data_IF_489956837794
#
_entry.id   IF_489956837794
#
_cell.length_a   1.000
_cell.length_b   1.000
_cell.length_c   1.000
_cell.angle_alpha   90.00
_cell.angle_beta   90.00
_cell.angle_gamma   90.00
#
_symmetry.space_group_name_H-M   'P 1'
#
loop_
_entity.id
_entity.type
_entity.pdbx_description
1 polymer ?
#
# COMPACT_ATOMS: atom_id res chain seq x y z
N UNK A 1 22.86 -11.55 -1.98
CA UNK A 1 22.49 -10.14 -1.91
C UNK A 1 23.63 -9.71 -0.68
N UNK A 2 23.99 -8.54 -0.42
CA UNK A 2 24.91 -7.70 0.71
C UNK A 2 24.02 -7.30 1.70
N UNK A 3 23.80 -7.93 2.39
CA UNK A 3 22.88 -7.02 3.99
C UNK A 3 23.42 -6.57 4.91
N UNK A 4 23.05 -5.74 5.38
CA UNK A 4 23.32 -4.81 6.65
C UNK A 4 23.85 -6.25 8.01
N UNK A 5 24.18 -6.05 9.50
CA UNK A 5 24.04 -6.98 10.19
C UNK A 5 22.44 -6.68 10.71
N UNK A 6 21.92 -5.62 11.01
CA UNK A 6 20.57 -5.33 11.15
C UNK A 6 19.31 -6.27 10.12
N UNK A 7 19.90 -6.29 8.85
CA UNK A 7 18.92 -6.84 7.75
C UNK A 7 18.71 -8.15 7.94
N UNK A 8 20.37 -8.67 8.17
CA UNK A 8 20.45 -10.64 8.58
C UNK A 8 19.92 -10.88 9.77
N UNK A 9 19.80 -10.45 10.87
CA UNK A 9 19.26 -10.50 12.20
C UNK A 9 17.84 -11.01 12.03
N UNK A 10 17.04 -9.94 11.13
CA UNK A 10 15.94 -10.11 10.50
C UNK A 10 15.71 -11.39 9.77
N UNK A 11 16.63 -11.38 8.85
CA UNK A 11 16.36 -12.56 8.02
C UNK A 11 16.68 -13.99 8.31
N UNK A 12 17.25 -13.74 9.65
CA UNK A 12 17.53 -15.32 10.70
C UNK A 12 16.55 -15.50 11.69
N UNK A 13 15.83 -14.76 12.02
CA UNK A 13 14.79 -15.09 12.84
C UNK A 13 13.70 -16.02 12.18
N UNK A 14 13.33 -17.24 13.58
CA UNK A 14 13.14 -18.06 12.97
C UNK A 14 11.21 -18.20 12.82
N UNK A 15 10.94 -17.68 13.55
CA UNK A 15 9.49 -16.94 14.13
C UNK A 15 8.70 -16.23 13.32
N UNK A 16 7.52 -15.24 14.27
CA UNK A 16 7.18 -14.43 13.54
C UNK A 16 7.36 -13.20 14.20
N UNK A 17 7.81 -12.19 13.31
CA UNK A 17 8.76 -10.61 13.61
C UNK A 17 7.42 -9.61 13.14
N UNK A 18 7.91 -8.90 14.28
CA UNK A 18 7.56 -7.29 13.42
C UNK A 18 8.67 -6.25 13.58
N UNK A 19 9.33 -6.42 11.85
CA UNK A 19 10.37 -5.49 11.68
C UNK A 19 10.00 -4.01 11.37
N UNK A 20 10.52 -3.15 12.94
CA UNK A 20 10.26 -1.77 12.94
C UNK A 20 10.82 -1.31 11.90
N UNK A 21 11.28 -0.08 11.24
CA UNK A 21 12.39 0.02 9.82
C UNK A 21 12.11 1.55 9.61
N UNK A 22 12.70 1.95 9.78
CA UNK A 22 13.00 3.92 9.27
C UNK A 22 13.42 3.65 8.07
N UNK A 23 12.24 4.95 7.53
CA UNK A 23 12.62 5.50 5.97
C UNK A 23 14.07 5.29 5.29
N UNK A 24 14.00 4.56 4.09
CA UNK A 24 15.23 4.64 3.92
C UNK A 24 16.12 3.41 4.05
N UNK A 25 15.74 2.46 4.89
CA UNK A 25 16.49 1.72 5.23
C UNK A 25 16.73 0.20 5.00
N UNK A 26 15.84 0.27 4.08
CA UNK A 26 16.31 -1.00 2.54
C UNK A 26 15.12 -1.81 3.41
N UNK A 27 13.60 -1.51 3.46
CA UNK A 27 12.64 -2.91 3.93
C UNK A 27 12.29 -3.35 2.77
N UNK A 28 12.15 -3.10 1.16
CA UNK A 28 12.02 -3.64 0.97
C UNK A 28 13.48 -4.53 0.43
N UNK A 29 14.15 -4.58 0.50
CA UNK A 29 15.48 -5.24 0.09
C UNK A 29 15.60 -6.34 1.36
N UNK A 30 15.50 -5.75 2.57
CA UNK A 30 14.61 -7.04 3.41
C UNK A 30 13.79 -8.16 3.17
N UNK A 31 12.88 -7.68 2.78
CA UNK A 31 11.53 -8.17 2.47
C UNK A 31 12.19 -9.23 1.09
N UNK A 32 12.98 -8.57 0.36
CA UNK A 32 13.02 -9.39 -1.01
C UNK A 32 14.15 -10.80 -0.35
N UNK A 33 15.19 -10.20 0.41
CA UNK A 33 15.80 -10.96 0.81
C UNK A 33 15.20 -12.34 1.76
N UNK A 34 14.19 -11.89 2.05
CA UNK A 34 13.37 -13.19 3.26
C UNK A 34 12.55 -14.11 2.28
N UNK A 35 12.14 -13.23 1.22
CA UNK A 35 11.53 -13.90 0.08
C UNK A 35 12.10 -15.33 -0.19
N UNK A 36 13.14 -14.42 -1.28
CA UNK A 36 13.99 -15.28 -1.52
C UNK A 36 14.74 -16.76 -0.94
N UNK A 37 15.00 -16.23 0.48
CA UNK A 37 15.55 -17.62 1.59
C UNK A 37 14.31 -18.54 1.46
N UNK A 38 12.90 -17.96 2.04
CA UNK A 38 11.82 -18.70 2.58
C UNK A 38 11.54 -19.84 1.53
N UNK A 39 11.67 -19.29 -0.06
CA UNK A 39 11.74 -19.89 -1.77
C UNK A 39 12.12 -20.91 -1.39
N UNK A 40 13.58 -21.01 -1.31
CA UNK A 40 14.93 -21.47 -1.56
C UNK A 40 14.27 -23.03 -0.77
N UNK A 41 13.61 -22.13 0.68
CA UNK A 41 13.32 -23.36 1.82
C UNK A 41 11.91 -24.05 1.16
N UNK A 42 11.04 -24.16 0.53
CA UNK A 42 10.08 -24.58 0.38
C UNK A 42 10.10 -25.15 -1.50
N UNK A 43 11.00 -24.96 -2.06
CA UNK A 43 11.48 -25.52 -3.47
C UNK A 43 11.11 -26.87 -3.64
N UNK A 44 10.66 -27.37 -4.53
CA UNK A 44 10.33 -28.67 -4.76
C UNK A 44 8.85 -29.00 -4.05
N UNK A 45 8.56 -28.75 -3.03
CA UNK A 45 7.21 -28.51 -1.79
C UNK A 45 5.82 -28.04 -2.77
N UNK A 46 4.55 -28.62 -2.23
CA UNK A 46 3.49 -27.83 -3.18
C UNK A 46 3.15 -26.72 -2.12
N UNK A 47 4.06 -26.32 -0.98
CA UNK A 47 3.94 -24.73 -0.22
C UNK A 47 4.64 -23.41 -0.90
N UNK A 48 3.85 -22.44 -0.17
CA UNK A 48 4.40 -21.18 -1.24
C UNK A 48 4.33 -20.15 -0.16
N UNK A 49 5.38 -18.91 -0.46
CA UNK A 49 5.08 -17.70 0.65
C UNK A 49 4.67 -16.77 0.06
N UNK A 50 3.55 -16.44 0.40
CA UNK A 50 3.10 -14.69 -0.10
C UNK A 50 3.49 -13.90 0.46
N UNK A 51 3.99 -12.93 -0.32
CA UNK A 51 4.60 -11.31 0.30
C UNK A 51 3.32 -10.52 -0.26
N UNK A 52 2.48 -10.02 0.95
CA UNK A 52 1.67 -9.14 0.19
C UNK A 52 2.38 -7.66 0.01
N UNK A 53 2.14 -6.58 -0.37
CA UNK A 53 1.81 -4.69 -0.29
C UNK A 53 1.38 -4.17 -0.26
N UNK A 54 1.54 -2.89 -0.11
CA UNK A 54 0.20 -1.90 -0.10
C UNK A 54 -0.05 -1.50 -1.78
N UNK A 55 0.61 -1.38 -2.26
CA UNK A 55 0.31 -0.93 -3.61
C UNK A 55 1.01 -1.94 -5.18
N UNK A 56 0.83 -1.48 -6.41
CA UNK A 56 1.29 -2.16 -7.64
C UNK A 56 1.92 -1.95 -7.58
N UNK A 57 2.90 -0.63 -7.71
CA UNK A 57 4.28 0.01 -7.78
C UNK A 57 5.48 -0.93 -6.95
N UNK A 58 4.22 -1.23 -5.54
CA UNK A 58 5.44 -2.43 -4.62
C UNK A 58 5.91 -3.39 -5.24
N UNK A 59 4.34 -4.18 -5.70
CA UNK A 59 4.57 -5.47 -6.00
C UNK A 59 5.75 -5.57 -7.37
N UNK A 60 5.43 -4.50 -8.05
CA UNK A 60 6.32 -4.35 -9.64
C UNK A 60 7.88 -4.37 -9.39
N UNK A 61 8.16 -3.47 -8.02
CA UNK A 61 9.56 -3.53 -7.58
C UNK A 61 9.87 -4.48 -7.23
N UNK A 62 9.60 -5.47 -6.16
CA UNK A 62 9.79 -6.73 -5.51
C UNK A 62 9.82 -8.13 -6.35
N UNK A 63 8.95 -7.81 -7.23
CA UNK A 63 8.97 -9.30 -8.52
C UNK A 63 10.41 -8.73 -9.39
N UNK A 64 10.38 -8.00 -9.83
CA UNK A 64 11.78 -7.48 -10.81
C UNK A 64 12.77 -7.78 -9.73
N UNK A 65 12.88 -7.41 -8.44
CA UNK A 65 14.11 -7.67 -7.57
C UNK A 65 14.40 -8.79 -7.73
N UNK A 66 13.27 -10.34 -6.92
CA UNK A 66 13.00 -11.38 -6.77
C UNK A 66 13.29 -12.10 -8.21
N UNK A 67 12.73 -11.74 -9.39
CA UNK A 67 13.70 -12.61 -10.50
C UNK A 67 15.25 -12.57 -10.84
N UNK A 68 15.97 -11.08 -9.94
CA UNK A 68 17.35 -11.47 -10.02
C UNK A 68 17.68 -12.66 -9.57
N UNK A 69 17.50 -13.50 -8.57
CA UNK A 69 17.62 -14.60 -7.69
C UNK A 69 17.01 -15.47 -7.74
N UNK A 70 15.63 -15.84 -7.92
CA UNK A 70 15.13 -16.71 -8.02
C UNK A 70 14.62 -17.59 -9.36
N UNK A 71 14.88 -18.79 -9.72
CA UNK A 71 14.83 -19.78 -10.92
C UNK A 71 13.36 -19.48 -10.96
N UNK A 72 13.12 -19.80 -12.51
CA UNK A 72 11.71 -19.58 -12.81
C UNK A 72 11.20 -20.91 -12.89
N UNK A 73 11.22 -22.28 -12.25
CA UNK A 73 10.15 -23.07 -11.72
C UNK A 73 9.85 -22.60 -10.16
N UNK A 74 10.94 -21.74 -9.94
CA UNK A 74 10.49 -20.89 -8.33
C UNK A 74 8.88 -20.24 -8.26
N UNK A 75 8.33 -19.92 -9.55
CA UNK A 75 7.21 -19.03 -9.81
C UNK A 75 5.86 -19.86 -9.11
N UNK A 76 5.91 -21.12 -8.81
CA UNK A 76 4.93 -21.84 -7.72
C UNK A 76 4.81 -21.96 -6.59
N UNK A 77 6.37 -21.59 -5.95
CA UNK A 77 6.66 -21.61 -4.96
C UNK A 77 6.74 -19.98 -3.91
N UNK A 78 6.00 -19.25 -4.59
CA UNK A 78 6.01 -17.84 -4.37
C UNK A 78 4.91 -16.78 -5.37
N UNK A 79 4.42 -15.86 -4.07
CA UNK A 79 3.29 -14.63 -4.76
C UNK A 79 3.81 -13.46 -4.24
N UNK A 80 3.83 -12.51 -4.62
CA UNK A 80 3.96 -11.11 -4.95
C UNK A 80 2.43 -10.41 -5.35
N UNK A 81 1.89 -9.65 -4.42
CA UNK A 81 0.92 -8.94 -4.79
C UNK A 81 0.32 -8.18 -3.62
N UNK A 82 -0.59 -7.18 -4.01
CA UNK A 82 -1.45 -6.15 -3.45
C UNK A 82 -2.39 -7.75 -2.44
N UNK A 83 -2.77 -7.23 -1.25
CA UNK A 83 -3.44 -7.76 -0.49
C UNK A 83 -4.98 -8.30 -1.09
N UNK A 84 -5.55 -7.21 -2.08
CA UNK A 84 -6.56 -7.58 -2.26
C UNK A 84 -6.45 -7.87 -3.48
N UNK A 85 -5.27 -8.53 -4.56
CA UNK A 85 -5.16 -9.72 -5.42
C UNK A 85 -5.22 -10.48 -4.77
N UNK A 86 -4.04 -11.04 -3.61
CA UNK A 86 -4.33 -11.59 -2.95
C UNK A 86 -5.62 -12.88 -2.40
N UNK A 87 -6.49 -11.79 -1.73
CA UNK A 87 -7.79 -12.36 -1.51
C UNK A 87 -8.47 -12.50 -2.36
N UNK A 88 -8.23 -11.72 -3.76
CA UNK A 88 -9.08 -12.62 -4.69
C UNK A 88 -8.68 -13.46 -5.28
N UNK A 89 -7.40 -14.05 -5.44
CA UNK A 89 -6.68 -14.88 -6.33
C UNK A 89 -6.80 -16.33 -5.29
N UNK A 90 -6.54 -15.99 -4.17
CA UNK A 90 -6.03 -17.37 -3.29
C UNK A 90 -6.92 -17.44 -2.12
N UNK A 91 -8.30 -16.49 -2.19
CA UNK A 91 -9.27 -16.61 -1.35
C UNK A 91 -10.63 -16.99 -1.78
N UNK A 92 -10.70 -16.11 -2.60
CA UNK A 92 -12.48 -15.99 -3.20
C UNK A 92 -12.28 -16.89 -4.36
N UNK A 93 -11.46 -16.86 -5.86
CA UNK A 93 -11.38 -17.31 -6.77
C UNK A 93 -11.72 -18.88 -6.78
N UNK A 94 -10.57 -19.58 -6.13
CA UNK A 94 -10.40 -21.30 -5.64
C UNK A 94 -12.02 -21.62 -5.14
N UNK A 95 -12.41 -21.05 -4.05
CA UNK A 95 -13.52 -21.52 -3.52
C UNK A 95 -14.90 -20.52 -3.72
N UNK A 96 -14.75 -20.31 -5.06
CA UNK A 96 -16.23 -18.89 -5.66
C UNK A 96 -17.35 -20.15 -5.17
N UNK A 97 -17.55 -21.28 -5.04
CA UNK A 97 -19.03 -21.79 -5.62
C UNK A 97 -19.44 -21.63 -3.64
N UNK A 98 -18.41 -21.03 -2.89
CA UNK A 98 -18.83 -21.66 -1.09
C UNK A 98 -18.80 -19.66 -1.18
N UNK A 99 -18.62 -19.02 -1.90
CA UNK A 99 -18.68 -17.63 -1.61
C UNK A 99 -20.47 -17.13 -1.89
N UNK A 100 -21.29 -16.62 -0.88
CA UNK A 100 -22.24 -16.04 -0.57
C UNK A 100 -22.72 -14.98 -1.55
N UNK A 101 -23.50 -15.01 -2.74
CA UNK A 101 -23.97 -13.83 -3.54
C UNK A 101 -23.24 -14.42 -4.78
N UNK A 102 -22.14 -15.07 -4.95
CA UNK A 102 -21.43 -14.75 -6.46
C UNK A 102 -21.97 -16.91 -6.88
N UNK A 103 -22.16 -16.45 -8.28
CA UNK A 103 -22.79 -17.82 -8.53
C UNK A 103 -21.74 -18.65 -9.92
N UNK A 104 -20.53 -17.28 -9.74
CA UNK A 104 -19.72 -17.60 -11.51
C UNK A 104 -18.44 -16.67 -11.25
N UNK A 105 -17.98 -15.91 -12.42
CA UNK A 105 -16.78 -15.25 -12.66
C UNK A 105 -16.73 -13.95 -11.59
N UNK A 106 -15.74 -13.71 -10.47
CA UNK A 106 -15.67 -12.38 -9.90
C UNK A 106 -14.90 -11.06 -10.81
N UNK A 107 -15.51 -10.53 -11.45
CA UNK A 107 -14.63 -9.51 -11.84
C UNK A 107 -14.81 -8.67 -11.33
N UNK A 108 -13.73 -8.01 -11.25
CA UNK A 108 -13.19 -6.24 -10.76
C UNK A 108 -13.88 -4.94 -11.10
N UNK A 109 -14.96 -4.84 -10.39
CA UNK A 109 -15.37 -3.38 -10.68
C UNK A 109 -14.60 -2.14 -10.25
N UNK A 110 -14.24 -1.47 -11.29
CA UNK A 110 -13.32 -0.29 -10.93
C UNK A 110 -14.08 1.04 -11.26
N UNK A 111 -13.46 2.25 -10.97
CA UNK A 111 -14.39 3.45 -11.22
C UNK A 111 -14.46 3.70 -12.53
N UNK A 112 -13.34 3.14 -13.48
CA UNK A 112 -12.92 3.46 -14.37
C UNK A 112 -14.02 2.65 -15.60
N UNK A 113 -14.38 1.61 -14.89
CA UNK A 113 -15.42 0.95 -16.01
C UNK A 113 -16.52 1.48 -16.07
N UNK A 114 -17.55 1.08 -17.55
CA UNK A 114 -18.27 1.73 -17.79
C UNK A 114 -19.97 0.89 -16.81
N UNK A 115 -19.29 -0.20 -16.36
CA UNK A 115 -20.46 -0.73 -15.35
C UNK A 115 -20.58 -0.32 -14.33
N UNK A 116 -19.32 -0.08 -13.63
CA UNK A 116 -19.55 1.18 -12.55
C UNK A 116 -20.63 1.84 -12.48
N UNK A 117 -20.48 3.38 -13.39
CA UNK A 117 -21.46 4.03 -13.32
C UNK A 117 -22.73 3.74 -13.89
N UNK A 118 -22.93 2.73 -14.73
CA UNK A 118 -24.56 2.42 -14.86
C UNK A 118 -24.91 1.57 -13.11
N UNK A 119 -23.84 0.79 -12.48
CA UNK A 119 -24.31 0.30 -10.99
C UNK A 119 -24.76 1.78 -10.36
N UNK A 120 -24.21 2.82 -10.34
CA UNK A 120 -24.57 3.59 -9.69
C UNK A 120 -25.28 4.53 -9.79
N UNK A 121 -25.75 4.86 -11.61
CA UNK A 121 -26.44 5.24 -11.74
C UNK A 121 -27.87 4.24 -11.40
N UNK A 122 -27.86 3.42 -11.21
CA UNK A 122 -28.82 2.43 -11.10
C UNK A 122 -29.39 2.70 -9.38
N UNK A 123 -28.43 2.12 -8.61
CA UNK A 123 -28.18 2.44 -7.13
C UNK A 123 -28.84 3.61 -6.71
N UNK A 124 -28.63 4.89 -7.26
CA UNK A 124 -29.20 6.85 -6.62
C UNK A 124 -30.50 6.29 -7.31
N UNK A 125 -30.92 5.99 -8.36
CA UNK A 125 -32.59 6.17 -8.65
C UNK A 125 -33.57 5.16 -7.99
N UNK A 126 -32.84 3.69 -7.09
CA UNK A 126 -33.52 3.41 -6.52
C UNK A 126 -33.87 3.87 -5.30
N UNK A 127 -32.83 5.29 -4.58
CA UNK A 127 -33.23 6.28 -3.88
C UNK A 127 -33.76 7.55 -4.29
N UNK A 128 -34.21 7.52 -5.65
CA UNK A 128 -35.09 8.91 -6.20
C UNK A 128 -33.92 9.83 -6.58
N UNK A 129 -32.89 9.50 -6.76
CA UNK A 129 -31.55 10.29 -7.63
C UNK A 129 -31.59 10.17 -9.18
N UNK A 130 -31.75 11.05 -9.93
CA UNK A 130 -31.14 10.87 -11.20
C UNK A 130 -30.14 11.77 -11.82
N UNK A 131 -29.44 12.70 -10.79
CA UNK A 131 -28.98 13.81 -11.49
C UNK A 131 -26.94 13.36 -10.46
N UNK A 132 -26.84 12.84 -10.36
CA UNK A 132 -25.06 12.68 -10.10
C UNK A 132 -24.00 13.25 -11.18
N UNK A 133 -23.25 13.48 -9.98
CA UNK A 133 -22.28 14.20 -10.65
C UNK A 133 -20.81 13.67 -10.63
N UNK A 134 -19.60 14.13 -10.89
CA UNK A 134 -18.59 13.18 -10.71
C UNK A 134 -17.83 12.87 -9.45
N UNK A 135 -18.53 13.78 -8.55
CA UNK A 135 -18.47 13.58 -7.20
C UNK A 135 -18.88 12.21 -6.29
N UNK A 136 -19.85 12.27 -7.16
CA UNK A 136 -20.63 10.95 -6.57
C UNK A 136 -20.15 9.60 -6.90
N UNK A 137 -19.65 9.62 -8.36
CA UNK A 137 -18.92 8.52 -8.75
C UNK A 137 -17.92 8.33 -7.48
N UNK A 138 -16.82 9.47 -7.33
CA UNK A 138 -16.30 9.52 -6.84
C UNK A 138 -16.37 8.90 -5.68
N UNK A 139 -17.48 9.32 -4.54
CA UNK A 139 -18.02 8.85 -3.10
C UNK A 139 -18.50 7.43 -3.81
N UNK A 140 -19.09 6.79 -4.31
CA UNK A 140 -19.53 4.90 -4.85
C UNK A 140 -18.33 4.38 -4.76
N UNK A 141 -17.19 4.88 -5.25
CA UNK A 141 -15.71 3.84 -5.24
C UNK A 141 -15.60 4.08 -4.28
N UNK A 142 -15.91 5.03 -3.03
CA UNK A 142 -15.24 5.39 -1.48
C UNK A 142 -15.98 4.63 -0.42
N UNK A 143 -16.74 3.65 -0.84
CA UNK A 143 -17.67 2.78 -0.37
C UNK A 143 -16.92 1.84 0.41
N UNK A 144 -16.74 1.66 1.82
CA UNK A 144 -16.08 0.66 2.45
C UNK A 144 -17.03 -0.59 3.27
N UNK A 145 -16.18 -1.21 3.26
CA UNK A 145 -17.02 -2.33 4.72
C UNK A 145 -15.95 -2.77 5.72
N UNK A 146 -16.44 -2.46 6.85
CA UNK A 146 -16.08 -3.28 8.32
C UNK A 146 -16.10 -4.96 8.32
N UNK A 147 -15.66 -5.15 9.01
CA UNK A 147 -16.23 -7.01 9.57
C UNK A 147 -17.08 -7.07 10.12
N UNK A 148 -18.36 -6.19 10.81
CA UNK A 148 -19.49 -6.58 10.86
C UNK A 148 -20.38 -6.38 9.28
N UNK A 149 -19.68 -5.93 8.24
CA UNK A 149 -20.55 -5.56 7.17
C UNK A 149 -21.12 -4.23 7.43
N UNK A 150 -21.06 -3.73 7.92
CA UNK A 150 -21.32 -2.27 7.85
C UNK A 150 -20.73 -1.62 7.15
N UNK A 151 -21.50 -0.63 6.51
CA UNK A 151 -20.99 0.60 5.35
C UNK A 151 -19.87 1.36 6.35
N UNK A 152 -18.10 1.21 5.84
CA UNK A 152 -18.26 2.38 6.70
C UNK A 152 -17.38 3.78 5.61
N UNK A 153 -16.58 4.73 5.90
CA UNK A 153 -15.52 5.54 4.77
C UNK A 153 -16.77 6.84 4.77
N UNK A 154 -15.86 8.25 4.55
CA UNK A 154 -16.49 9.19 4.26
C UNK A 154 -17.37 9.60 3.17
N UNK A 155 -17.55 8.82 2.17
CA UNK A 155 -18.53 8.55 1.12
C UNK A 155 -19.82 8.38 1.90
N UNK A 156 -20.04 8.29 3.12
CA UNK A 156 -21.70 7.88 3.38
C UNK A 156 -21.58 8.94 4.55
N UNK A 157 -21.14 9.87 4.86
CA UNK A 157 -21.72 11.57 5.16
C UNK A 157 -22.84 12.08 4.18
N UNK A 158 -22.56 11.42 3.05
CA UNK A 158 -24.04 11.67 2.23
C UNK A 158 -25.10 11.14 1.87
N UNK A 159 -26.20 11.46 2.79
CA UNK A 159 -27.36 10.47 2.86
C UNK A 159 -27.49 9.46 2.32
N UNK A 160 -27.47 10.71 0.60
CA UNK A 160 -28.04 9.74 -0.89
C UNK A 160 -26.85 8.46 -0.84
N UNK A 161 -25.41 8.83 -0.70
CA UNK A 161 -24.90 7.53 -0.83
C UNK A 161 -25.07 6.44 -0.17
N UNK A 162 -25.25 7.01 1.66
CA UNK A 162 -25.30 6.16 2.39
C UNK A 162 -26.99 5.21 2.26
N UNK A 163 -27.64 5.63 1.69
CA UNK A 163 -29.04 5.34 1.12
C UNK A 163 -28.92 4.21 -0.26
N UNK A 164 -28.07 4.46 -1.03
CA UNK A 164 -28.02 4.06 -2.23
C UNK A 164 -26.50 2.51 -2.14
N UNK A 165 -25.78 2.79 -1.47
CA UNK A 165 -24.67 1.44 -1.16
C UNK A 165 -25.48 0.07 -0.88
N UNK A 166 -26.67 0.07 -0.62
CA UNK A 166 -26.87 -1.49 -0.25
C UNK A 166 -27.31 -2.18 -1.61
N UNK A 167 -28.11 -0.82 -2.55
CA UNK A 167 -28.11 -0.95 -3.61
C UNK A 167 -27.00 -1.34 -4.85
N UNK A 168 -26.35 -0.32 -4.79
CA UNK A 168 -24.85 -0.46 -5.11
C UNK A 168 -24.23 -1.89 -5.65
N UNK A 169 -24.01 -2.38 -3.79
CA UNK A 169 -23.41 -3.57 -3.62
C UNK A 169 -24.45 -4.90 -4.42
N UNK A 170 -25.30 -5.01 -3.91
CA UNK A 170 -26.13 -5.96 -4.70
C UNK A 170 -26.16 -6.05 -6.06
N UNK A 171 -26.45 -4.58 -6.51
CA UNK A 171 -26.22 -4.54 -8.11
C UNK A 171 -25.26 -5.20 -8.74
N UNK A 172 -23.98 -5.02 -8.08
CA UNK A 172 -22.77 -5.39 -8.60
C UNK A 172 -22.39 -6.88 -8.37
N UNK A 173 -23.15 -7.41 -7.21
CA UNK A 173 -23.01 -8.71 -7.06
C UNK A 173 -23.70 -9.36 -7.81
N UNK A 174 -24.82 -8.50 -8.37
CA UNK A 174 -26.10 -9.72 -9.25
C UNK A 174 -25.45 -9.37 -11.03
N UNK A 175 -24.94 -8.94 -11.21
CA UNK A 175 -24.13 -8.71 -12.45
C UNK A 175 -22.93 -9.29 -12.27
N UNK A 176 -22.49 -9.92 -11.07
CA UNK A 176 -20.91 -10.87 -11.27
C UNK A 176 -19.84 -9.94 -11.34
N UNK A 177 -19.59 -8.40 -10.38
CA UNK A 177 -19.02 -7.89 -10.21
C UNK A 177 -18.79 -7.62 -8.73
N UNK A 178 -17.42 -7.76 -8.46
CA UNK A 178 -16.97 -7.59 -6.99
C UNK A 178 -15.97 -6.45 -7.01
N UNK A 179 -16.31 -5.20 -5.95
CA UNK A 179 -15.62 -4.40 -5.74
C UNK A 179 -14.13 -4.47 -4.81
N UNK A 180 -13.65 -3.55 -4.35
CA UNK A 180 -12.22 -3.29 -3.22
C UNK A 180 -12.93 -4.02 -2.48
N UNK A 181 -13.76 -3.02 -1.45
CA UNK A 181 -14.11 -3.84 -0.37
C UNK A 181 -14.86 -4.84 -0.19
N UNK A 182 -15.56 -5.07 -0.75
CA UNK A 182 -16.44 -6.42 -1.16
C UNK A 182 -15.15 -7.93 -1.08
N UNK A 183 -14.40 -7.57 -1.89
CA UNK A 183 -13.09 -8.23 -1.93
C UNK A 183 -12.32 -8.82 -0.43
N UNK A 184 -11.93 -7.73 0.20
CA UNK A 184 -12.00 -8.31 1.44
C UNK A 184 -12.99 -8.43 2.43
N UNK A 185 -14.00 -8.32 2.25
CA UNK A 185 -15.32 -8.68 3.11
C UNK A 185 -15.74 -10.18 2.98
N UNK A 186 -15.99 -10.37 1.84
CA UNK A 186 -15.93 -11.68 1.68
C UNK A 186 -15.00 -13.15 1.67
N UNK A 187 -13.73 -12.58 1.83
CA UNK A 187 -12.50 -13.19 2.05
C UNK A 187 -12.32 -13.26 3.78
N UNK A 188 -13.13 -12.32 4.44
CA UNK A 188 -12.96 -12.05 5.90
C UNK A 188 -14.09 -13.13 6.25
N UNK A 189 -15.18 -13.04 5.69
CA UNK A 189 -16.53 -14.22 5.78
C UNK A 189 -15.99 -15.10 5.59
N UNK A 190 -15.38 -15.59 4.35
CA UNK A 190 -15.22 -17.28 4.33
C UNK A 190 -14.32 -17.59 4.82
N UNK A 191 -13.42 -17.06 5.25
CA UNK A 191 -12.01 -17.82 6.15
C UNK A 191 -12.89 -17.68 7.91
N UNK A 192 -13.44 -16.99 8.08
CA UNK A 192 -14.25 -17.15 9.16
C UNK A 192 -15.27 -18.08 9.47
N UNK A 193 -16.20 -17.86 8.74
CA UNK A 193 -17.22 -19.03 8.66
C UNK A 193 -16.93 -20.62 7.46
N UNK A 194 -16.13 -20.96 7.11
CA UNK A 194 -15.42 -21.92 6.93
C UNK A 194 -13.85 -22.33 6.12
N UNK A 195 -13.69 -23.27 7.57
CA UNK A 195 -12.56 -23.37 8.51
C UNK A 195 -11.46 -24.23 7.43
N UNK A 196 -12.51 -24.94 6.76
CA UNK A 196 -11.31 -25.82 5.50
C UNK A 196 -10.73 -25.08 4.68
N UNK A 197 -11.87 -24.00 3.95
CA UNK A 197 -11.13 -22.83 3.43
C UNK A 197 -10.02 -22.08 4.36
N UNK A 198 -10.06 -21.91 5.61
CA UNK A 198 -9.24 -20.90 5.89
C UNK A 198 -7.74 -21.29 6.29
N UNK A 199 -7.90 -22.95 6.62
CA UNK A 199 -7.09 -23.92 6.73
C UNK A 199 -6.40 -24.49 5.45
N UNK A 200 -6.96 -24.41 4.38
CA UNK A 200 -6.55 -24.53 3.40
C UNK A 200 -5.32 -23.97 2.62
N UNK A 201 -5.77 -22.33 2.77
CA UNK A 201 -5.24 -21.17 3.12
C UNK A 201 -3.71 -21.30 3.63
N UNK A 202 -4.12 -21.36 4.76
CA UNK A 202 -2.77 -21.14 6.02
C UNK A 202 -1.74 -22.37 5.50
N UNK A 203 -2.52 -23.20 5.22
CA UNK A 203 -1.55 -24.69 4.69
C UNK A 203 -0.65 -24.20 3.31
N UNK A 204 -0.91 -24.18 2.60
CA UNK A 204 -0.77 -23.84 1.36
C UNK A 204 0.42 -22.71 1.15
N UNK A 205 -0.07 -21.90 2.31
CA UNK A 205 1.39 -20.49 2.45
C UNK A 205 1.98 -20.30 4.03
N UNK A 206 3.48 -21.13 3.65
CA UNK A 206 4.35 -21.31 4.78
C UNK A 206 4.36 -20.13 5.77
N UNK A 207 4.31 -19.66 4.67
CA UNK A 207 4.93 -17.48 5.62
C UNK A 207 3.96 -16.34 4.59
N UNK A 208 3.69 -15.17 5.34
CA UNK A 208 3.17 -14.24 4.94
C UNK A 208 4.33 -13.27 5.26
N UNK A 209 4.60 -12.13 4.27
CA UNK A 209 5.63 -11.61 4.25
C UNK A 209 5.12 -10.31 3.94
N UNK A 210 4.50 -9.23 4.82
CA UNK A 210 3.62 -8.06 4.64
C UNK A 210 4.30 -6.90 4.96
N UNK A 211 4.45 -6.50 3.35
CA UNK A 211 5.15 -4.90 3.62
C UNK A 211 3.95 -3.55 4.23
N UNK A 212 4.70 -2.80 4.49
CA UNK A 212 4.00 -1.36 5.07
C UNK A 212 2.11 -2.10 5.58
N UNK A 213 3.36 -2.69 6.41
CA UNK A 213 1.76 -2.78 7.24
C UNK A 213 1.36 -2.08 8.68
N UNK A 214 1.90 -0.68 8.52
CA UNK A 214 1.18 0.19 9.14
C UNK A 214 0.63 1.13 8.37
N UNK A 215 -0.24 1.00 7.20
CA UNK A 215 -1.25 1.00 5.92
C UNK A 215 -2.37 -0.22 6.04
N UNK A 216 -2.21 -1.35 6.88
CA UNK A 216 -3.18 -2.65 7.19
C UNK A 216 -4.54 -1.64 7.74
N UNK A 217 -5.78 -1.97 7.00
CA UNK A 217 -7.33 -1.52 7.49
C UNK A 217 -7.57 -2.81 8.86
N UNK A 218 -8.22 -2.73 9.50
CA UNK A 218 -9.26 -3.13 10.94
C UNK A 218 -9.22 -5.04 10.03
N UNK A 219 -10.36 -4.60 8.42
CA UNK A 219 -10.35 -6.09 8.10
C UNK A 219 -9.21 -6.74 7.53
N UNK A 220 -8.34 -6.04 7.45
CA UNK A 220 -7.03 -6.41 6.77
C UNK A 220 -6.30 -7.59 7.86
N UNK A 221 -6.28 -6.93 8.78
CA UNK A 221 -5.71 -8.14 9.98
C UNK A 221 -6.74 -8.76 11.02
N UNK A 222 -7.92 -8.84 10.82
CA UNK A 222 -8.88 -9.51 11.06
C UNK A 222 -8.38 -10.94 10.15
N UNK A 223 -8.66 -10.75 8.71
CA UNK A 223 -8.09 -11.84 7.89
C UNK A 223 -6.60 -12.63 7.98
N UNK A 224 -5.73 -11.58 8.32
CA UNK A 224 -4.39 -12.09 8.64
C UNK A 224 -4.28 -12.95 9.75
N UNK A 225 -5.25 -12.88 11.41
CA UNK A 225 -5.74 -13.09 12.43
C UNK A 225 -6.25 -14.43 12.23
N UNK A 226 -7.19 -15.03 11.48
CA UNK A 226 -7.69 -15.89 11.01
C UNK A 226 -6.81 -17.21 9.98
N UNK A 227 -5.88 -16.67 9.09
CA UNK A 227 -5.27 -17.28 8.88
C UNK A 227 -3.92 -17.78 9.91
N UNK A 228 -3.65 -16.63 10.40
CA UNK A 228 -2.77 -17.56 11.85
C UNK A 228 -3.37 -18.07 12.98
N UNK A 229 -4.45 -18.00 13.47
CA UNK A 229 -5.30 -18.84 14.25
C UNK A 229 -4.79 -20.96 14.02
N UNK A 230 -4.79 -20.73 12.35
CA UNK A 230 -4.88 -21.99 11.89
C UNK A 230 -3.34 -22.86 12.19
N UNK A 231 -2.73 -22.20 12.55
CA UNK A 231 -1.00 -22.10 13.37
C UNK A 231 -0.25 -22.94 12.24
N UNK A 232 -0.49 -22.60 10.88
CA UNK A 232 0.85 -23.38 9.80
C UNK A 232 1.55 -22.34 9.04
N UNK A 233 1.63 -21.25 9.48
CA UNK A 233 1.81 -20.05 8.71
C UNK A 233 2.77 -19.27 9.88
N UNK A 234 4.14 -18.82 9.04
CA UNK A 234 4.18 -17.41 10.34
C UNK A 234 4.66 -16.43 9.47
N UNK A 235 4.65 -15.02 10.57
CA UNK A 235 4.67 -13.98 9.84
C UNK A 235 5.71 -13.23 10.37
N UNK A 236 6.19 -12.43 9.03
CA UNK A 236 7.33 -11.61 8.67
C UNK A 236 6.64 -10.28 8.31
N UNK A 237 6.20 -9.22 9.37
CA UNK A 237 5.78 -7.91 8.98
C UNK A 237 6.87 -6.66 9.28
N UNK A 238 6.59 -5.84 8.05
CA UNK A 238 7.59 -4.36 8.28
C UNK A 238 6.34 -3.59 8.12
N UNK A 239 7.16 -2.30 9.06
CA UNK A 239 6.77 -1.24 8.72
C UNK A 239 7.15 0.06 9.27
N UNK A 240 6.89 0.88 9.34
CA UNK A 240 7.13 2.43 10.17
C UNK A 240 5.37 3.03 10.12
N UNK A 241 5.65 3.28 11.69
CA UNK A 241 4.57 3.64 12.04
C UNK A 241 4.38 5.08 11.93
N UNK A 242 5.54 5.86 11.60
CA UNK A 242 5.78 7.41 11.52
C UNK A 242 5.49 7.51 9.96
N UNK A 243 5.59 6.70 9.28
CA UNK A 243 4.91 6.63 7.88
C UNK A 243 3.65 6.31 7.54
N UNK A 244 2.42 6.03 8.57
CA UNK A 244 1.34 5.80 8.30
C UNK A 244 0.63 7.19 7.88
N UNK A 245 -0.11 6.99 6.47
CA UNK A 245 -0.64 8.63 5.61
C UNK A 245 -2.02 8.23 5.04
N UNK A 246 -2.24 6.68 5.03
CA UNK A 246 -3.15 6.14 4.51
C UNK A 246 -4.60 6.11 5.65
N UNK A 247 -4.83 6.89 6.63
CA UNK A 247 -5.58 6.93 7.69
C UNK A 247 -7.08 7.05 6.94
N UNK A 248 -7.22 8.18 5.71
CA UNK A 248 -8.53 8.39 4.91
C UNK A 248 -8.68 7.53 4.11
N UNK A 249 -8.11 6.32 3.96
CA UNK A 249 -8.35 5.30 3.73
C UNK A 249 -8.57 3.91 4.23
N UNK A 250 -8.57 4.37 5.50
CA UNK A 250 -9.58 3.59 6.73
C UNK A 250 -7.79 2.53 6.94
N UNK A 251 -6.75 3.09 7.37
CA UNK A 251 -5.19 2.27 7.64
C UNK A 251 -5.45 2.50 9.27
N UNK A 252 -4.91 1.78 9.93
CA UNK A 252 -5.17 1.89 11.74
C UNK A 252 -3.74 1.69 12.25
N UNK A 253 -2.75 1.88 12.20
CA UNK A 253 -1.30 2.08 12.51
C UNK A 253 -1.44 1.82 14.31
N UNK A 254 -2.65 1.84 14.80
CA UNK A 254 -2.82 1.53 16.07
C UNK A 254 -2.87 -0.40 16.47
N UNK A 255 -3.21 -1.12 15.32
CA UNK A 255 -3.73 -2.11 15.50
C UNK A 255 -2.15 -3.20 15.44
N UNK A 256 -1.23 -2.41 15.03
CA UNK A 256 0.47 -3.35 14.60
C UNK A 256 0.62 -3.30 15.86
N UNK A 257 1.18 -2.94 16.88
CA UNK A 257 1.25 -4.09 18.26
C UNK A 257 0.58 -4.94 18.62
N UNK A 258 -0.92 -4.28 19.09
CA UNK A 258 -1.74 -5.64 19.27
C UNK A 258 -1.90 -6.77 18.65
N UNK A 259 -1.82 -6.65 17.08
CA UNK A 259 -1.71 -8.02 15.97
C UNK A 259 -0.46 -8.85 16.60
N UNK A 260 0.40 -7.73 16.36
CA UNK A 260 2.36 -8.51 16.95
C UNK A 260 2.31 -9.24 18.03
N UNK A 261 1.62 -8.85 18.99
CA UNK A 261 1.55 -9.73 20.37
C UNK A 261 0.95 -11.03 20.45
N UNK A 262 -0.78 -10.39 19.81
CA UNK A 262 -1.31 -11.91 19.16
C UNK A 262 -0.93 -12.75 18.65
N UNK A 263 0.28 -12.39 17.59
CA UNK A 263 1.23 -13.29 16.66
C UNK A 263 2.44 -14.06 17.69
N UNK A 264 2.45 -13.44 18.55
CA UNK A 264 3.84 -13.67 19.40
C UNK A 264 5.31 -13.70 18.61
N UNK A 265 5.18 -11.99 17.85
CA UNK A 265 6.09 -11.57 17.00
C UNK A 265 7.34 -11.27 17.64
N UNK A 266 7.91 -11.20 17.35
CA UNK A 266 9.19 -10.63 18.01
C UNK A 266 9.36 -9.30 17.44
N UNK A 267 10.21 -8.30 18.27
CA UNK A 267 10.01 -6.35 18.27
C UNK A 267 11.11 -5.84 18.13
N UNK A 268 11.72 -6.63 19.23
CA UNK A 268 12.97 -5.77 19.49
C UNK A 268 14.44 -5.74 17.75
N UNK A 269 14.09 -6.31 17.07
CA UNK A 269 14.63 -6.06 16.19
C UNK A 269 13.95 -4.64 15.33
N UNK A 270 15.25 -4.07 14.45
CA UNK A 270 14.84 -2.86 13.92
C UNK A 270 15.89 -2.49 13.07
N UNK A 271 15.62 -1.82 11.88
CA UNK A 271 16.50 -1.00 11.03
C UNK A 271 16.42 0.16 11.18
N UNK A 272 17.41 1.03 11.69
CA UNK A 272 17.84 2.57 12.07
C UNK A 272 18.65 3.15 10.69
N UNK A 273 19.37 2.92 9.75
CA UNK A 273 20.22 2.91 9.08
C UNK A 273 20.09 3.35 8.23
N UNK A 274 19.87 4.86 7.45
CA UNK A 274 18.95 5.48 6.31
C UNK A 274 20.26 5.22 5.50
N UNK A 275 19.77 5.06 4.22
CA UNK A 275 20.89 5.01 2.62
C UNK A 275 20.35 6.12 1.62
N UNK A 276 19.12 6.49 1.90
CA UNK A 276 18.52 7.64 1.01
C UNK A 276 19.30 9.11 1.24
N UNK A 277 19.33 9.65 2.29
CA UNK A 277 19.11 10.75 3.26
C UNK A 277 20.65 11.04 3.82
N UNK A 278 20.53 12.07 3.80
CA UNK A 278 21.86 13.36 4.20
C UNK A 278 22.15 13.31 6.11
N UNK A 279 22.52 13.51 6.77
CA UNK A 279 22.38 14.04 8.18
C UNK A 279 21.47 14.80 8.69
N UNK A 280 21.91 15.82 7.88
CA UNK A 280 20.96 16.77 8.10
C UNK A 280 19.20 16.47 7.50
N UNK A 281 19.18 16.04 6.80
CA UNK A 281 17.80 15.47 6.90
C UNK A 281 17.57 14.32 7.64
N UNK A 282 18.44 13.63 8.06
CA UNK A 282 17.63 12.48 8.82
C UNK A 282 17.81 13.05 10.32
N UNK A 283 18.23 14.15 10.77
CA UNK A 283 18.40 14.98 12.42
C UNK A 283 16.98 15.36 12.03
N UNK A 284 16.94 16.46 11.09
CA UNK A 284 15.33 17.14 11.04
C UNK A 284 13.75 15.90 11.34
N UNK A 285 14.14 14.79 10.57
CA UNK A 285 13.34 13.82 10.39
C UNK A 285 13.06 12.74 12.15
N UNK A 286 14.40 13.25 12.51
CA UNK A 286 13.69 12.38 14.13
C UNK A 286 13.42 13.68 14.97
N UNK A 287 14.06 14.88 14.95
CA UNK A 287 12.89 16.12 15.56
C UNK A 287 11.63 15.58 15.74
N UNK A 288 11.26 15.87 14.27
CA UNK A 288 10.02 15.78 13.89
C UNK A 288 9.16 14.73 14.95
N UNK A 289 9.79 13.15 14.70
CA UNK A 289 9.33 11.64 14.94
C UNK A 289 10.38 11.26 15.62
N UNK A 290 10.57 11.30 17.14
CA UNK A 290 11.62 10.79 17.40
C UNK A 290 11.34 9.10 17.29
N UNK A 291 12.89 8.51 17.02
CA UNK A 291 12.59 6.82 17.11
C UNK A 291 13.52 6.61 18.08
N UNK A 292 13.38 5.07 18.38
CA UNK A 292 14.51 4.19 19.46
C UNK A 292 14.47 2.89 18.60
N UNK A 293 15.53 2.58 18.13
CA UNK A 293 17.00 3.75 17.55
C UNK A 293 16.86 4.23 17.00
N UNK A 294 17.33 5.69 17.56
CA UNK A 294 17.47 6.79 16.62
C UNK A 294 17.98 6.84 15.10
N UNK A 295 17.59 7.10 13.65
CA UNK A 295 17.70 6.99 12.67
C UNK A 295 19.52 7.14 12.49
N UNK A 296 20.13 6.67 11.65
CA UNK A 296 21.57 6.89 11.37
C UNK A 296 21.96 7.15 9.79
N UNK A 297 22.78 8.62 9.37
CA UNK A 297 22.70 8.18 7.61
C UNK A 297 23.78 7.68 7.36
N UNK A 298 23.74 6.49 6.66
CA UNK A 298 25.06 5.12 6.15
C UNK A 298 24.81 5.54 4.35
N UNK A 299 24.06 5.87 4.08
CA UNK A 299 24.03 5.97 2.60
C UNK A 299 24.93 6.74 1.92
N UNK A 300 25.00 7.07 0.55
CA UNK A 300 25.82 7.90 -0.27
C UNK A 300 26.17 9.39 -0.28
N UNK A 301 25.02 10.02 0.98
CA UNK A 301 24.54 10.99 1.15
C UNK A 301 25.01 11.51 2.51
N UNK A 302 25.79 10.45 2.91
CA UNK A 302 26.45 10.67 4.42
C UNK A 302 27.26 11.50 5.03
N UNK A 303 27.53 11.95 4.31
CA UNK A 303 28.77 13.04 4.06
C UNK A 303 28.36 14.26 3.23
N UNK A 304 27.56 14.27 2.95
CA UNK A 304 26.92 15.76 2.62
C UNK A 304 26.71 16.98 3.78
N UNK A 305 27.03 17.64 3.41
CA UNK A 305 27.16 19.36 4.20
C UNK A 305 25.94 20.34 4.38
N UNK A 306 25.41 19.77 3.66
CA UNK A 306 24.54 20.77 2.62
C UNK A 306 23.14 20.50 3.66
N UNK A 307 22.81 22.03 4.78
CA UNK A 307 21.74 21.71 5.61
C UNK A 307 20.33 22.00 5.14
N UNK A 308 19.64 21.80 5.60
CA UNK A 308 18.22 21.78 6.01
C UNK A 308 17.85 23.45 5.62
N UNK A 309 17.66 24.03 4.56
CA UNK A 309 17.13 25.39 4.51
C UNK A 309 15.37 25.68 4.67
N UNK A 310 15.02 26.98 5.40
CA UNK A 310 13.75 27.08 5.77
C UNK A 310 13.65 27.97 5.27
N UNK A 311 12.53 28.41 4.18
CA UNK A 311 12.42 29.77 3.14
C UNK A 311 10.91 30.38 3.68
N UNK A 312 10.69 31.54 3.97
CA UNK A 312 9.77 32.39 4.19
C UNK A 312 9.36 33.32 3.07
N UNK A 313 8.25 33.14 2.63
CA UNK A 313 7.93 33.68 1.47
C UNK A 313 6.26 34.61 0.98
N UNK A 314 5.97 35.23 0.68
CA UNK A 314 4.84 35.61 0.26
C UNK A 314 3.67 35.15 -0.76
N UNK A 315 5.27 34.33 -1.68
CA UNK A 315 4.66 33.58 -2.74
C UNK A 315 5.64 32.13 -3.29
N UNK A 316 5.17 31.03 -3.16
CA UNK A 316 5.78 29.87 -3.67
C UNK A 316 6.78 30.21 -4.74
N UNK A 317 6.24 30.76 -5.78
CA UNK A 317 7.13 30.90 -7.09
C UNK A 317 8.18 31.59 -7.10
N UNK A 318 8.55 32.83 -5.95
CA UNK A 318 9.85 33.05 -5.89
C UNK A 318 10.50 32.33 -4.99
N UNK A 319 9.90 31.68 -4.08
CA UNK A 319 11.10 30.74 -3.29
C UNK A 319 11.81 29.95 -4.50
N UNK A 320 11.18 29.50 -4.99
CA UNK A 320 11.13 28.21 -6.16
C UNK A 320 12.19 29.20 -7.46
N UNK A 321 12.05 30.19 -7.57
CA UNK A 321 12.90 30.82 -8.39
C UNK A 321 14.50 31.23 -7.98
N UNK A 322 14.00 31.74 -6.65
CA UNK A 322 15.16 32.89 -6.17
C UNK A 322 16.31 31.70 -5.39
N UNK A 323 15.59 30.88 -4.83
CA UNK A 323 16.52 29.91 -3.71
C UNK A 323 16.36 28.32 -4.62
N UNK A 324 15.46 27.73 -4.59
CA UNK A 324 15.57 26.22 -5.07
C UNK A 324 16.24 26.19 -6.26
N UNK A 325 15.93 26.89 -7.49
CA UNK A 325 16.51 26.53 -8.77
C UNK A 325 18.39 27.34 -8.62
N UNK A 326 18.46 28.10 -7.74
CA UNK A 326 19.72 28.35 -7.82
C UNK A 326 20.88 27.76 -6.57
N UNK A 327 20.13 27.46 -5.78
CA UNK A 327 20.29 26.18 -5.37
C UNK A 327 20.66 24.67 -5.75
N UNK A 328 20.22 24.60 -6.81
CA UNK A 328 20.18 23.11 -7.52
C UNK A 328 21.48 23.61 -7.79
N UNK A 329 21.78 24.42 -8.63
CA UNK A 329 22.72 24.81 -10.11
C UNK A 329 23.89 25.26 -8.93
N UNK A 330 24.07 26.03 -7.95
CA UNK A 330 25.61 25.64 -7.28
C UNK A 330 25.85 24.28 -6.94
N UNK A 331 24.82 23.41 -6.64
CA UNK A 331 24.97 21.92 -5.77
C UNK A 331 25.26 21.14 -7.31
N UNK A 332 25.55 21.85 -8.67
CA UNK A 332 25.56 20.66 -9.78
C UNK A 332 24.60 19.81 -10.04
N UNK A 333 23.14 20.13 -9.13
CA UNK A 333 22.41 19.09 -9.20
C UNK A 333 21.52 18.73 -10.76
N UNK A 334 20.92 17.73 -11.10
CA UNK A 334 20.41 17.43 -12.46
C UNK A 334 18.76 17.91 -11.93
N UNK A 335 18.06 18.95 -12.88
CA UNK A 335 16.70 19.27 -12.79
C UNK A 335 16.15 18.42 -12.79
N UNK A 336 16.49 16.93 -14.03
CA UNK A 336 15.46 15.84 -13.81
C UNK A 336 15.14 14.86 -12.48
N UNK A 337 16.38 15.51 -11.52
CA UNK A 337 16.66 14.66 -10.11
C UNK A 337 15.83 15.61 -9.39
N UNK A 338 15.41 16.60 -9.58
CA UNK A 338 14.68 17.25 -8.11
C UNK A 338 13.21 17.46 -8.28
N UNK A 339 12.83 17.60 -6.91
CA UNK A 339 11.38 17.27 -7.17
C UNK A 339 10.83 18.50 -6.17
N UNK A 340 9.50 19.00 -6.44
CA UNK A 340 8.70 19.46 -5.62
C UNK A 340 7.88 19.05 -4.73
N UNK A 341 7.17 18.98 -3.52
CA UNK A 341 6.31 18.48 -3.22
C UNK A 341 5.13 19.10 -2.65
N UNK A 342 3.71 19.27 -2.35
CA UNK A 342 2.73 19.97 -1.53
C UNK A 342 1.74 19.18 -1.25
N UNK A 343 1.23 19.64 -0.06
CA UNK A 343 0.14 19.00 0.36
C UNK A 343 -1.19 18.63 -0.74
N UNK A 344 -1.61 19.37 -1.83
CA UNK A 344 -1.86 19.12 -2.52
C UNK A 344 -1.75 19.59 -3.89
N UNK A 345 -2.64 18.77 -4.59
CA UNK A 345 -2.37 18.74 -6.30
C UNK A 345 -3.08 20.64 -7.13
N UNK A 346 -3.95 20.87 -6.31
CA UNK A 346 -4.41 21.96 -6.41
C UNK A 346 -3.32 23.23 -6.30
N UNK A 347 -2.57 22.86 -5.41
CA UNK A 347 -1.28 24.06 -4.96
C UNK A 347 -0.21 24.23 -5.81
N UNK A 348 0.09 22.42 -6.56
CA UNK A 348 0.92 22.88 -7.67
C UNK A 348 0.74 22.91 -9.15
N UNK A 349 -0.78 22.83 -8.98
CA UNK A 349 -1.18 22.99 -10.77
C UNK A 349 -0.75 24.67 -11.48
N UNK A 350 -1.02 26.00 -10.12
CA UNK A 350 -0.85 27.21 -10.83
C UNK A 350 0.84 27.56 -10.84
N UNK A 351 1.92 26.92 -9.47
CA UNK A 351 3.20 26.79 -10.18
C UNK A 351 3.82 25.93 -11.09
N UNK A 352 2.83 24.93 -11.77
CA UNK A 352 3.92 23.94 -12.57
C UNK A 352 3.61 24.74 -14.11
N UNK A 353 2.20 25.49 -14.12
CA UNK A 353 2.05 26.54 -15.12
C UNK A 353 3.26 27.84 -15.38
N UNK A 354 3.65 28.37 -13.79
CA UNK A 354 4.51 29.84 -14.20
C UNK A 354 5.87 28.85 -14.06
N UNK A 355 6.24 28.14 -13.80
CA UNK A 355 7.41 27.49 -14.66
C UNK A 355 7.64 27.23 -15.45
N UNK A 356 6.89 26.95 -16.63
CA UNK A 356 6.97 26.78 -17.55
C UNK A 356 6.69 27.76 -18.53
N UNK A 357 5.80 29.07 -18.17
CA UNK A 357 5.64 30.25 -19.24
C UNK A 357 7.17 31.38 -18.81
N UNK A 358 8.03 30.46 -17.60
CA UNK A 358 9.55 30.92 -17.47
C UNK A 358 10.59 30.09 -17.98
N UNK A 359 9.88 29.28 -18.63
CA UNK A 359 10.68 28.10 -19.92
C UNK A 359 11.65 26.87 -18.94
N UNK A 360 10.77 26.60 -17.41
CA UNK A 360 11.47 25.85 -17.21
C UNK A 360 10.73 24.15 -17.36
N UNK A 361 11.44 23.04 -17.36
CA UNK A 361 10.69 22.06 -17.66
C UNK A 361 10.46 21.24 -16.18
N UNK A 362 8.99 21.33 -16.39
CA UNK A 362 8.46 19.96 -15.36
C UNK A 362 7.62 18.94 -15.87
N UNK A 363 7.71 18.27 -14.98
CA UNK A 363 6.71 16.92 -14.83
C UNK A 363 5.59 16.64 -13.86
N UNK A 364 4.23 16.36 -14.09
CA UNK A 364 3.46 16.05 -12.92
C UNK A 364 2.07 16.95 -13.10
N UNK A 365 1.20 17.48 -12.00
CA UNK A 365 0.14 17.76 -11.99
C UNK A 365 0.33 18.88 -12.97
N UNK A 366 -0.94 19.53 -13.58
CA UNK A 366 -1.21 20.41 -14.67
C UNK A 366 0.08 20.64 -15.74
N UNK A 367 0.59 19.81 -15.90
CA UNK A 367 2.38 19.58 -16.83
C UNK A 367 1.50 19.28 -18.39
N UNK A 368 0.61 19.16 -18.45
CA UNK A 368 -0.05 18.71 -19.99
C UNK A 368 -0.49 20.12 -21.05
N UNK A 369 -0.15 20.33 -22.01
CA UNK A 369 -0.60 21.30 -22.39
C UNK A 369 -2.63 20.89 -22.73
N UNK A 370 -3.54 21.30 -22.80
CA UNK A 370 -4.60 20.59 -23.04
C UNK A 370 -4.67 20.51 -24.34
N UNK A 371 -5.22 19.17 -24.97
CA UNK A 371 -4.99 18.67 -26.24
C UNK A 371 -4.55 17.18 -26.60
N UNK A 372 -3.45 16.66 -25.52
CA UNK A 372 -2.87 15.63 -25.84
C UNK A 372 -3.36 13.99 -24.97
N UNK A 373 -3.82 13.54 -25.70
CA UNK A 373 -4.61 12.23 -25.82
C UNK A 373 -3.97 11.10 -24.54
N UNK A 374 -3.96 10.35 -23.93
CA UNK A 374 -3.33 8.83 -22.92
C UNK A 374 -3.72 8.01 -24.16
N UNK A 375 -2.43 7.07 -24.28
CA UNK A 375 -2.48 6.06 -24.95
C UNK A 375 -1.57 5.43 -23.65
#
# INVERSE_FOLDING_TARGET
MKLTPQQQLALDHPGNLLLKACPGSGKTRTIVARLVKEVEEVRGTPFAVACITYTNAAVNEIDARVAAHLMPDDQTNYVVSTIHSFCLHHILRPFASRVAGFSGTMKVLTSERAEFVEIADLAAEMVGRYDLRFEDYLRFGGIGLDASGAYIGSALEDDMIALAAPHFMRLAAGRGFIDFASILYHSYCLLRDDREVSRSVATKFRSFLIDEFQDTTEIQVEILRLLHEEKRSKFFLVGDPAQSIFGFAGARPELIDPFADEIGAKRDLSLSWNFRSSPAVVEHAERLFPRNPAMTSEGRAKDCPEPVHLVSTGNVFDAIMDEFLPAIERMKLPLGRSTILAKSWNALYPISRALRDYGIRVVGPGARRVGARIV
#
